data_IF_256444406118
#
_entry.id   IF_256444406118
#
_cell.length_a   1.000
_cell.length_b   1.000
_cell.length_c   1.000
_cell.angle_alpha   90.00
_cell.angle_beta   90.00
_cell.angle_gamma   90.00
#
_symmetry.space_group_name_H-M   'P 1'
#
loop_
_entity.id
_entity.type
_entity.pdbx_description
1 polymer ?
#
# COMPACT_ATOMS: atom_id res chain seq x y z
N UNK A 1 0.90 22.10 7.30
CA UNK A 1 -0.23 22.03 5.74
C UNK A 1 -0.17 20.39 6.30
N UNK A 2 -1.85 20.05 6.06
CA UNK A 2 -2.22 18.67 6.29
C UNK A 2 -2.85 18.69 5.40
N UNK A 3 -1.85 18.22 4.01
CA UNK A 3 -2.71 17.96 2.93
C UNK A 3 -3.55 16.40 2.86
N UNK A 4 -4.53 16.65 2.92
CA UNK A 4 -5.41 15.49 3.31
C UNK A 4 -5.31 14.69 1.71
N UNK A 5 -4.64 13.49 1.95
CA UNK A 5 -4.31 12.93 0.77
C UNK A 5 -5.83 12.08 0.00
N UNK A 6 -6.54 12.82 -0.53
CA UNK A 6 -7.33 12.10 -1.65
C UNK A 6 -7.28 11.31 -2.26
N UNK A 7 -8.40 10.51 -2.77
CA UNK A 7 -8.07 9.50 -3.86
C UNK A 7 -8.09 9.97 -5.42
N UNK A 8 -8.66 10.68 -5.99
CA UNK A 8 -8.33 11.44 -6.64
C UNK A 8 -6.57 12.37 -7.09
N UNK A 9 -6.03 12.84 -6.01
CA UNK A 9 -4.96 13.15 -5.52
C UNK A 9 -3.63 12.13 -5.97
N UNK A 10 -3.89 10.91 -5.14
CA UNK A 10 -3.16 9.47 -5.32
C UNK A 10 -3.11 8.79 -6.65
N UNK A 11 -4.10 9.15 -7.52
CA UNK A 11 -4.54 8.48 -8.89
C UNK A 11 -4.06 9.69 -9.76
N UNK A 12 -3.40 10.80 -9.53
CA UNK A 12 -2.41 11.91 -10.67
C UNK A 12 -1.08 11.70 -9.82
N UNK A 13 -0.70 11.22 -8.74
CA UNK A 13 0.67 11.41 -8.34
C UNK A 13 1.60 9.97 -9.60
N UNK A 14 2.75 11.21 -9.71
CA UNK A 14 3.62 10.44 -9.99
C UNK A 14 4.39 9.64 -9.50
N UNK A 15 4.93 8.56 -10.54
CA UNK A 15 5.89 7.41 -9.16
C UNK A 15 7.23 8.34 -8.73
N UNK A 16 7.92 9.46 -8.98
CA UNK A 16 8.85 9.91 -8.28
C UNK A 16 8.41 11.04 -6.97
N UNK A 17 6.60 11.45 -7.01
CA UNK A 17 6.12 12.20 -5.79
C UNK A 17 5.97 10.84 -4.67
N UNK A 18 5.45 9.60 -5.22
CA UNK A 18 5.34 8.61 -4.09
C UNK A 18 6.62 8.44 -3.55
N UNK A 19 7.52 8.18 -4.14
CA UNK A 19 9.33 7.90 -3.55
C UNK A 19 9.39 9.50 -2.69
N UNK A 20 9.02 10.40 -3.27
CA UNK A 20 9.43 11.52 -2.36
C UNK A 20 8.92 11.40 -1.00
N UNK A 21 7.40 10.90 -1.12
CA UNK A 21 6.57 10.93 0.56
C UNK A 21 7.04 9.87 1.06
N UNK A 22 7.70 8.57 0.75
CA UNK A 22 8.35 7.46 1.46
C UNK A 22 10.18 8.24 1.69
N UNK A 23 10.65 8.93 0.95
CA UNK A 23 12.11 9.59 1.38
C UNK A 23 11.74 10.70 2.60
N UNK A 24 10.30 11.56 2.60
CA UNK A 24 10.39 12.57 3.59
C UNK A 24 9.98 12.10 5.00
N UNK A 25 9.59 10.65 5.15
CA UNK A 25 9.96 9.95 6.65
C UNK A 25 8.58 8.93 6.59
N UNK A 26 9.21 8.22 8.07
CA UNK A 26 7.91 7.03 8.16
C UNK A 26 6.55 7.63 8.31
N UNK A 27 6.43 8.92 8.69
CA UNK A 27 5.10 9.42 8.91
C UNK A 27 4.27 9.80 7.86
N UNK A 28 4.97 10.26 6.79
CA UNK A 28 4.21 10.45 5.90
C UNK A 28 3.85 9.39 4.91
N UNK A 29 5.02 8.59 4.88
CA UNK A 29 4.66 6.81 4.41
C UNK A 29 3.73 6.24 4.80
N UNK A 30 3.26 6.55 6.74
CA UNK A 30 2.19 6.18 7.28
C UNK A 30 1.03 6.20 6.99
N UNK A 31 0.93 7.89 6.74
CA UNK A 31 -0.28 9.10 6.05
C UNK A 31 -0.51 8.22 4.32
N UNK A 32 0.70 8.60 3.65
CA UNK A 32 0.48 7.72 2.19
C UNK A 32 -0.16 6.31 1.95
N UNK A 33 0.33 5.56 3.10
CA UNK A 33 -0.35 4.05 3.15
C UNK A 33 -1.56 3.98 3.45
N UNK A 34 -1.87 4.73 4.97
CA UNK A 34 -3.69 4.61 5.42
C UNK A 34 -4.50 5.55 4.34
N UNK A 35 -4.51 6.37 3.56
CA UNK A 35 -4.93 7.14 2.57
C UNK A 35 -5.38 6.17 1.33
N UNK A 36 -4.26 4.97 0.69
CA UNK A 36 -4.41 4.43 -0.28
C UNK A 36 -5.32 3.20 0.58
N UNK A 37 -4.98 2.50 1.74
CA UNK A 37 -5.87 1.59 2.51
C UNK A 37 -7.57 1.86 2.90
N UNK A 38 -7.90 3.38 3.43
CA UNK A 38 -9.07 3.80 3.05
C UNK A 38 -9.93 3.69 2.12
N UNK A 39 -9.01 3.67 0.74
CA UNK A 39 -10.19 3.63 -0.57
C UNK A 39 -9.85 2.48 -0.76
N UNK A 40 -9.39 1.28 -0.78
CA UNK A 40 -9.40 -0.23 -0.86
C UNK A 40 -10.62 -0.64 0.16
N UNK A 41 -11.11 -1.52 -0.44
CA UNK A 41 -12.24 -2.55 -0.18
C UNK A 41 -11.60 -4.24 -0.15
N UNK A 42 -11.46 -3.99 1.00
CA UNK A 42 -11.05 -5.87 1.35
C UNK A 42 -12.59 -6.87 1.53
N UNK A 43 -12.01 -8.44 0.93
CA UNK A 43 -13.13 -9.13 1.04
C UNK A 43 -13.08 -9.67 2.58
N UNK A 44 -14.70 -9.83 3.06
CA UNK A 44 -14.68 -10.79 4.64
C UNK A 44 -13.70 -11.55 4.59
N UNK A 45 -13.61 -11.46 5.89
CA UNK A 45 -12.55 -12.92 6.61
C UNK A 45 -10.89 -12.85 6.30
N UNK A 46 -10.68 -11.52 5.51
CA UNK A 46 -9.17 -11.25 4.82
C UNK A 46 -8.48 -9.96 6.27
N UNK A 47 -7.67 -10.11 6.31
CA UNK A 47 -6.67 -8.86 6.91
C UNK A 47 -6.03 -8.21 6.07
N UNK A 48 -5.94 -7.16 6.05
CA UNK A 48 -5.12 -5.93 5.50
C UNK A 48 -3.88 -5.32 6.15
N UNK A 49 -2.85 -5.45 5.58
CA UNK A 49 -1.66 -4.61 6.51
C UNK A 49 -1.15 -3.97 5.51
N UNK A 50 -0.65 -3.42 5.46
CA UNK A 50 0.61 -1.79 4.70
C UNK A 50 1.41 -2.02 6.01
N UNK A 51 2.73 -1.75 4.62
CA UNK A 51 4.32 -1.55 4.69
C UNK A 51 4.34 -0.36 5.59
N UNK A 52 5.06 -0.13 6.49
CA UNK A 52 5.39 1.30 7.04
C UNK A 52 6.67 1.53 7.16
N UNK A 53 7.82 0.56 6.76
CA UNK A 53 9.17 0.68 7.11
C UNK A 53 9.77 -0.90 5.44
N UNK A 54 10.31 -1.45 5.97
CA UNK A 54 10.75 -2.65 5.56
C UNK A 54 10.15 -3.72 5.60
N UNK A 55 9.39 -4.03 6.10
CA UNK A 55 8.59 -5.39 6.85
C UNK A 55 8.36 -6.51 5.52
N UNK A 56 7.31 -5.97 4.58
CA UNK A 56 7.42 -7.02 3.16
C UNK A 56 8.59 -6.29 1.84
N UNK A 57 9.50 -5.93 2.47
CA UNK A 57 10.63 -5.72 1.68
C UNK A 57 10.92 -4.27 0.93
N UNK A 58 10.49 -3.57 1.42
CA UNK A 58 10.64 -1.92 1.04
C UNK A 58 10.98 -1.43 -0.47
N UNK A 59 10.30 -2.54 -1.46
CA UNK A 59 10.52 -2.19 -2.73
C UNK A 59 9.43 -0.90 -3.28
N UNK A 60 8.30 -1.03 -2.87
CA UNK A 60 7.53 0.28 -3.22
C UNK A 60 7.34 1.62 -2.44
N UNK A 61 6.64 2.61 -2.64
CA UNK A 61 6.55 3.54 -1.66
C UNK A 61 4.87 3.13 -0.54
N UNK A 62 4.45 2.58 -1.63
CA UNK A 62 3.27 1.90 -0.99
C UNK A 62 2.82 0.79 -1.21
N UNK A 63 2.96 -0.41 -0.41
CA UNK A 63 2.89 -1.79 -0.23
C UNK A 63 1.61 -2.05 0.60
N UNK A 64 0.49 -2.85 0.36
CA UNK A 64 -0.57 -3.28 1.13
C UNK A 64 -0.70 -4.70 0.72
N UNK A 65 -0.62 -5.85 2.06
CA UNK A 65 -0.78 -7.05 1.90
C UNK A 65 -2.00 -7.78 2.15
N UNK A 66 -2.98 -8.44 1.30
CA UNK A 66 -3.85 -9.10 2.10
C UNK A 66 -3.83 -10.17 2.16
N UNK A 67 -4.49 -11.01 3.67
CA UNK A 67 -4.10 -12.13 3.79
C UNK A 67 -5.53 -12.40 4.07
N UNK A 68 -6.26 -13.74 3.73
CA UNK A 68 -7.02 -14.28 4.14
C UNK A 68 -7.12 -15.12 5.70
N UNK A 69 -8.02 -15.13 6.29
CA UNK A 69 -8.01 -15.36 7.78
C UNK A 69 -7.68 -16.97 7.90
N UNK A 70 -8.03 -18.12 6.96
CA UNK A 70 -8.38 -19.24 6.66
C UNK A 70 -7.20 -19.77 5.49
N UNK A 71 -7.05 -19.20 4.83
CA UNK A 71 -6.43 -20.37 3.93
C UNK A 71 -4.76 -19.41 3.46
N UNK A 72 -3.76 -19.80 3.21
CA UNK A 72 -2.36 -19.53 2.95
C UNK A 72 -2.35 -18.83 1.87
N UNK A 73 -2.67 -18.42 1.01
CA UNK A 73 -2.86 -17.70 -0.02
C UNK A 73 -3.17 -15.99 0.47
N UNK A 74 -1.96 -15.28 -0.19
CA UNK A 74 -1.68 -13.63 0.10
C UNK A 74 -1.98 -13.27 -1.17
N UNK A 75 -2.48 -11.94 -1.21
CA UNK A 75 -2.41 -10.80 -2.34
C UNK A 75 -1.91 -9.48 -1.99
N UNK A 76 -1.31 -9.17 -3.18
CA UNK A 76 0.29 -8.00 -3.15
C UNK A 76 -0.66 -6.88 -3.86
N UNK A 77 -1.04 -5.62 -3.21
CA UNK A 77 -1.00 -4.62 -3.78
C UNK A 77 -0.07 -3.54 -4.03
N UNK A 78 0.20 -3.36 -4.93
CA UNK A 78 1.74 -2.68 -4.68
C UNK A 78 1.63 -0.90 -5.59
N UNK A 79 1.94 0.19 -5.14
CA UNK A 79 1.85 1.31 -6.24
C UNK A 79 3.32 1.85 -6.65
N UNK A 80 3.38 1.74 -8.11
CA UNK A 80 4.03 2.71 -8.31
C UNK A 80 4.03 3.55 -9.37
N UNK A 81 3.64 4.77 -9.20
CA UNK A 81 3.19 5.78 -9.96
C UNK A 81 1.45 5.85 -10.23
N UNK A 82 1.54 6.47 -11.45
CA UNK A 82 0.35 6.05 -12.02
C UNK A 82 -0.57 4.53 -12.40
N UNK A 83 0.59 3.78 -11.89
CA UNK A 83 0.51 2.13 -12.74
C UNK A 83 0.52 1.55 -10.97
N UNK A 84 -1.06 0.78 -10.63
CA UNK A 84 -1.15 0.11 -9.66
C UNK A 84 -1.09 -1.34 -9.98
N UNK A 85 -0.31 -2.53 -9.36
CA UNK A 85 -0.41 -3.63 -9.58
C UNK A 85 -1.21 -4.83 -8.44
N UNK A 86 -1.68 -6.09 -8.92
CA UNK A 86 -2.17 -6.63 -7.80
C UNK A 86 -1.91 -7.77 -8.15
N UNK A 87 -0.84 -8.82 -7.36
CA UNK A 87 -0.25 -9.34 -7.68
C UNK A 87 -1.11 -11.08 -6.23
N UNK A 88 -1.04 -11.94 -6.95
CA UNK A 88 -1.25 -13.31 -5.61
C UNK A 88 -0.14 -13.94 -6.09
N UNK A 89 0.14 -14.62 -4.92
CA UNK A 89 1.49 -15.59 -4.22
C UNK A 89 0.69 -16.17 -3.44
N UNK A 90 1.38 -17.57 -3.03
CA UNK A 90 1.75 -18.54 -1.85
C UNK A 90 2.37 -18.14 -0.95
N UNK A 91 2.39 -18.40 0.05
CA UNK A 91 2.71 -17.89 1.27
C UNK A 91 3.14 -19.32 1.66
N UNK A 92 4.55 -19.51 1.62
CA UNK A 92 5.28 -20.83 2.64
C UNK A 92 5.73 -20.14 3.88
N UNK A 93 5.28 -20.58 5.28
CA UNK A 93 5.42 -20.32 6.71
C UNK A 93 6.93 -20.48 6.74
#
# INVERSE_FOLDING_TARGET
MKTVLTLDVLKTMSSDELEDYRAAGEDFRRELSHAVMRDLTSPSGWSVNAEYRCEFGGFFPVQIRFTPLMVTLMWRYAVRGAESSLDSGLCYP
#
